data_IF_395775749152
#
_entry.id   IF_395775749152
#
_cell.length_a   1.000
_cell.length_b   1.000
_cell.length_c   1.000
_cell.angle_alpha   90.00
_cell.angle_beta   90.00
_cell.angle_gamma   90.00
#
_symmetry.space_group_name_H-M   'P 1'
#
loop_
_entity.id
_entity.type
_entity.pdbx_description
1 polymer ?
#
# COMPACT_ATOMS: atom_id res chain seq x y z
N UNK A 1 4.05 -6.04 -19.62
CA UNK A 1 2.75 -5.91 -18.92
C UNK A 1 3.65 -6.07 -17.19
N UNK A 2 3.13 -4.31 -16.47
CA UNK A 2 3.73 -4.54 -15.11
C UNK A 2 2.45 -3.61 -14.53
N UNK A 3 1.17 -3.54 -14.76
CA UNK A 3 0.21 -2.46 -14.54
C UNK A 3 -1.00 -3.52 -13.40
N UNK A 4 -1.35 -4.16 -13.35
CA UNK A 4 -2.57 -4.87 -12.02
C UNK A 4 -1.63 -4.58 -10.99
N UNK A 5 -1.12 -4.42 -10.09
CA UNK A 5 -0.42 -4.40 -9.12
C UNK A 5 -0.49 -2.97 -8.77
N UNK A 6 -0.13 -2.10 -10.03
CA UNK A 6 -0.45 -0.60 -9.28
C UNK A 6 -1.76 0.22 -9.40
N UNK A 7 -2.93 -0.04 -10.13
CA UNK A 7 -3.92 0.54 -10.16
C UNK A 7 -4.94 -0.11 -8.52
N UNK A 8 -4.94 -1.43 -8.52
CA UNK A 8 -5.88 -1.70 -7.13
C UNK A 8 -5.19 -1.48 -5.72
N UNK A 9 -3.70 -1.31 -5.77
CA UNK A 9 -2.83 -0.34 -4.81
C UNK A 9 -3.14 1.03 -4.82
N UNK A 10 -3.71 1.97 -5.79
CA UNK A 10 -3.86 3.19 -6.06
C UNK A 10 -5.13 3.71 -5.56
N UNK A 11 -6.16 2.94 -5.34
CA UNK A 11 -7.20 2.67 -5.29
C UNK A 11 -7.81 2.55 -3.85
N UNK A 12 -6.89 2.02 -3.15
CA UNK A 12 -7.42 1.57 -1.78
C UNK A 12 -6.37 2.71 -0.92
N UNK A 13 -5.40 3.04 -1.04
CA UNK A 13 -4.61 3.51 -0.52
C UNK A 13 -4.99 5.41 -0.34
N UNK A 14 -5.02 5.64 -1.33
CA UNK A 14 -5.63 7.33 -1.78
C UNK A 14 -6.97 7.50 -2.02
N UNK A 15 -7.50 6.78 -2.59
CA UNK A 15 -9.16 7.48 -2.76
C UNK A 15 -9.93 6.39 -1.88
N UNK A 16 -10.04 5.87 -1.48
CA UNK A 16 -10.55 5.04 -0.15
C UNK A 16 -10.28 5.43 1.07
N UNK A 17 -9.20 5.62 1.66
CA UNK A 17 -8.25 5.87 2.46
C UNK A 17 -8.23 5.02 3.47
N UNK A 18 -9.75 4.60 3.81
CA UNK A 18 -9.56 3.12 4.90
C UNK A 18 -8.90 1.69 4.30
N UNK A 19 -7.58 1.52 5.37
CA UNK A 19 -6.80 0.57 5.23
C UNK A 19 -8.26 -0.83 5.84
N UNK A 20 -8.45 -1.71 4.95
CA UNK A 20 -9.10 -3.42 5.15
C UNK A 20 -8.27 -4.34 5.37
N UNK A 21 -8.74 -5.10 6.20
CA UNK A 21 -8.25 -6.38 6.26
C UNK A 21 -8.02 -6.86 4.45
N UNK A 22 -8.83 -6.58 4.29
CA UNK A 22 -8.70 -7.59 2.56
C UNK A 22 -7.69 -6.51 1.60
N UNK A 23 -7.76 -5.48 1.90
CA UNK A 23 -6.65 -4.79 1.34
C UNK A 23 -5.36 -5.08 1.66
N UNK A 24 -5.13 -5.24 2.81
CA UNK A 24 -3.55 -5.58 3.41
C UNK A 24 -3.40 -6.96 2.81
N UNK A 25 -4.20 -7.80 3.24
CA UNK A 25 -4.07 -9.30 2.37
C UNK A 25 -3.43 -9.04 0.84
N UNK A 26 -4.27 -8.63 0.13
CA UNK A 26 -3.61 -8.10 -1.70
C UNK A 26 -2.54 -7.11 -1.17
N UNK A 27 -2.35 -6.45 -0.40
CA UNK A 27 -0.66 -5.34 -0.35
C UNK A 27 0.32 -6.33 0.21
N UNK A 28 0.29 -7.62 1.07
CA UNK A 28 1.17 -9.00 1.45
C UNK A 28 1.54 -9.18 0.38
N UNK A 29 0.25 -9.85 -0.53
CA UNK A 29 0.75 -10.62 -1.53
C UNK A 29 1.78 -10.23 -2.79
N UNK A 30 1.26 -8.94 -3.06
CA UNK A 30 2.14 -8.02 -3.95
C UNK A 30 3.29 -7.53 -3.35
N UNK A 31 3.48 -7.77 -2.25
CA UNK A 31 5.06 -7.50 -1.36
C UNK A 31 5.62 -5.99 -1.12
N UNK A 32 6.95 -5.80 -0.86
CA UNK A 32 7.12 -4.91 -0.28
C UNK A 32 7.98 -3.98 -1.55
N UNK A 33 8.38 -4.91 -2.55
CA UNK A 33 9.16 -4.42 -4.28
C UNK A 33 7.99 -3.58 -4.93
N UNK A 34 6.58 -3.94 -4.61
CA UNK A 34 5.85 -3.58 -5.70
C UNK A 34 4.96 -2.23 -4.84
N UNK A 35 5.13 -1.98 -3.13
CA UNK A 35 4.43 -0.70 -2.97
C UNK A 35 5.86 0.19 -3.34
N UNK A 36 7.42 -0.19 -2.96
CA UNK A 36 8.19 0.79 -3.30
C UNK A 36 8.45 1.07 -4.63
N UNK A 37 8.16 0.50 -5.80
CA UNK A 37 8.21 0.73 -6.98
C UNK A 37 6.64 1.49 -7.26
N UNK A 38 5.56 1.50 -6.58
CA UNK A 38 4.89 2.44 -6.94
C UNK A 38 5.22 3.67 -6.01
N UNK A 39 5.16 3.84 -4.74
CA UNK A 39 5.75 5.36 -4.74
C UNK A 39 6.59 5.78 -5.67
N UNK A 40 7.50 4.84 -6.18
CA UNK A 40 8.58 5.48 -7.55
C UNK A 40 7.62 6.21 -8.49
N UNK A 41 6.73 4.86 -8.83
CA UNK A 41 5.63 5.66 -10.10
C UNK A 41 5.03 7.12 -9.54
N UNK A 42 4.06 6.70 -8.75
CA UNK A 42 3.38 8.05 -8.09
C UNK A 42 3.94 9.53 -7.52
N UNK A 43 5.28 9.46 -7.97
CA UNK A 43 5.92 10.76 -7.73
C UNK A 43 6.60 11.14 -9.41
N UNK A 44 6.32 10.31 -10.55
CA UNK A 44 6.63 9.99 -11.56
C UNK A 44 4.89 10.95 -12.08
N UNK A 45 4.35 10.68 -11.81
CA UNK A 45 2.97 11.00 -12.41
C UNK A 45 2.48 12.15 -12.12
N UNK A 46 2.37 13.13 -13.21
CA UNK A 46 1.85 14.72 -13.09
C UNK A 46 0.95 15.01 -12.35
N UNK A 47 -0.19 14.02 -11.85
CA UNK A 47 -1.59 14.01 -10.74
C UNK A 47 -1.59 14.27 -9.62
N UNK A 48 0.01 13.74 -9.15
CA UNK A 48 0.44 14.06 -8.08
C UNK A 48 1.44 15.17 -7.75
N UNK A 49 1.56 15.96 -8.73
CA UNK A 49 3.25 17.24 -8.33
C UNK A 49 2.55 18.11 -6.97
N UNK A 50 1.40 17.97 -6.97
CA UNK A 50 1.41 18.88 -5.85
C UNK A 50 1.58 18.58 -4.39
N UNK A 51 1.55 17.02 -4.48
CA UNK A 51 2.31 16.29 -3.49
C UNK A 51 3.45 16.20 -3.36
N UNK A 52 4.03 16.54 -1.51
CA UNK A 52 5.54 16.45 -1.33
C UNK A 52 6.02 14.84 -1.06
N UNK A 53 7.15 14.79 -1.98
CA UNK A 53 7.87 13.21 -1.98
C UNK A 53 7.67 12.44 -0.55
N UNK A 54 7.98 13.67 0.17
CA UNK A 54 7.77 13.15 1.76
C UNK A 54 6.56 12.36 2.69
N UNK A 55 5.28 13.44 1.69
CA UNK A 55 3.96 13.17 2.47
C UNK A 55 3.42 12.07 1.58
N UNK A 56 3.81 11.34 0.50
CA UNK A 56 3.67 9.88 0.11
C UNK A 56 4.50 8.93 0.44
N UNK A 57 5.98 9.26 0.56
CA UNK A 57 6.63 8.34 1.19
C UNK A 57 6.12 7.95 2.62
N UNK A 58 5.36 9.34 3.15
CA UNK A 58 4.99 8.83 4.85
C UNK A 58 3.66 8.09 4.72
N UNK A 59 2.70 8.50 3.90
CA UNK A 59 1.22 7.63 3.54
C UNK A 59 1.96 6.21 3.68
N UNK A 60 2.55 5.75 2.54
CA UNK A 60 3.45 4.60 2.23
C UNK A 60 3.61 3.79 2.97
N UNK A 61 4.38 4.48 3.79
CA UNK A 61 4.88 3.67 5.11
C UNK A 61 4.02 3.48 6.03
N UNK A 62 2.92 4.36 6.37
CA UNK A 62 1.84 4.63 7.56
C UNK A 62 1.00 2.94 7.08
N UNK A 63 0.48 3.16 5.67
CA UNK A 63 0.00 1.87 5.27
C UNK A 63 0.39 1.10 5.22
N UNK A 64 1.76 0.41 4.54
CA UNK A 64 2.50 -0.99 4.72
C UNK A 64 2.33 -1.04 6.52
N UNK A 65 3.11 -0.46 7.30
CA UNK A 65 2.98 -0.63 8.97
C UNK A 65 1.72 -0.85 9.61
N UNK A 66 0.70 -0.10 9.02
CA UNK A 66 -0.69 -0.78 9.76
C UNK A 66 -1.49 -2.33 8.88
N UNK A 67 -1.04 -2.11 7.44
CA UNK A 67 -1.00 -3.53 7.11
C UNK A 67 -0.18 -4.95 7.85
N UNK A 68 0.77 -4.57 8.30
CA UNK A 68 1.79 -5.52 8.73
C UNK A 68 0.98 -5.61 10.35
N UNK A 69 0.82 -4.92 11.01
CA UNK A 69 -0.15 -5.12 12.59
C UNK A 69 -1.34 -5.86 12.39
N UNK A 70 -2.06 -5.79 10.91
CA UNK A 70 -3.69 -5.97 10.96
C UNK A 70 -3.07 -7.74 10.97
N UNK A 71 -2.27 -8.19 10.74
CA UNK A 71 -2.44 -9.80 10.55
C UNK A 71 -1.09 -10.34 12.23
N UNK A 72 -0.83 -9.37 13.16
CA UNK A 72 -0.19 -9.76 14.00
C UNK A 72 -1.45 -10.48 15.42
N UNK A 73 -2.81 -10.33 14.83
CA UNK A 73 -4.00 -10.83 15.37
C UNK A 73 -4.19 -11.82 15.07
N UNK A 74 -3.47 -12.61 14.74
CA UNK A 74 -3.89 -14.17 14.73
C UNK A 74 -3.18 -14.88 15.06
N UNK A 75 -3.03 -15.18 16.92
CA UNK A 75 -2.52 -16.54 17.34
C UNK A 75 -3.46 -17.60 16.26
N UNK A 76 -2.42 -17.93 15.44
CA UNK A 76 -2.61 -19.59 15.00
C UNK A 76 -1.58 -20.04 16.42
N UNK A 77 -3.14 -20.88 17.38
CA UNK A 77 -3.29 -21.70 18.31
C UNK A 77 -4.44 -22.16 18.43
N UNK A 78 -4.48 -23.65 18.77
CA UNK A 78 -4.35 -24.51 18.51
C UNK A 78 -5.16 -25.84 18.29
N UNK A 79 -4.91 -27.07 17.40
CA UNK A 79 -5.71 -28.17 17.25
C UNK A 79 -6.59 -28.17 16.98
#
# INVERSE_FOLDING_TARGET
MALPCAREVFTSIFKTGAVTKKFCGQLKQLGKVCNDAFVKKTLEDPIYKNLSESAIAKKSRKTWNTCASVIDISPSSSA
#
